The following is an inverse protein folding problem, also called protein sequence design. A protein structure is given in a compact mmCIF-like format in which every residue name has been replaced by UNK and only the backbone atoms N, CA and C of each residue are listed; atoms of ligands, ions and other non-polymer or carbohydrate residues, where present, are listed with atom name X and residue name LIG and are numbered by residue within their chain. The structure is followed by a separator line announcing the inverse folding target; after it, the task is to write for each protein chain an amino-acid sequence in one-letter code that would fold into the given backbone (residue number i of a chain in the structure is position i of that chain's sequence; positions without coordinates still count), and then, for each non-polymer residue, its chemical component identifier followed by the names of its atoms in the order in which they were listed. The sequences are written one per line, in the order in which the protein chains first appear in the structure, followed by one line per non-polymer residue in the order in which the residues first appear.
data_IF_855020156635
#
_entry.id   IF_855020156635
#
_cell.length_a   1.000
_cell.length_b   1.000
_cell.length_c   1.000
_cell.angle_alpha   90.00
_cell.angle_beta   90.00
_cell.angle_gamma   90.00
#
_symmetry.space_group_name_H-M   'P 1'
#
loop_
_entity.id
_entity.type
_entity.pdbx_description
1 polymer ?
#
# COMPACT_ATOMS: atom_id res chain seq x y z
N UNK A 1 -1.57 25.32 20.05
CA UNK A 1 -1.79 23.81 19.74
C UNK A 1 -2.95 24.36 18.61
N UNK A 2 -2.64 23.96 17.08
CA UNK A 2 -3.56 24.05 16.43
C UNK A 2 -4.97 23.72 16.69
N UNK A 3 -6.22 24.36 16.54
CA UNK A 3 -7.42 24.26 16.60
C UNK A 3 -7.83 22.92 16.35
N UNK A 4 -8.66 22.36 16.98
CA UNK A 4 -8.88 20.80 16.65
C UNK A 4 -9.83 21.35 14.79
N UNK A 5 -10.19 22.65 14.60
CA UNK A 5 -11.10 23.16 13.38
C UNK A 5 -9.94 22.77 12.12
N UNK A 6 -8.66 23.20 12.61
CA UNK A 6 -7.62 23.03 11.61
C UNK A 6 -7.31 21.79 11.40
N UNK A 7 -7.23 21.15 12.73
CA UNK A 7 -6.45 19.62 12.67
C UNK A 7 -7.55 18.53 12.58
N UNK A 8 -6.63 17.79 11.79
CA UNK A 8 -7.14 16.41 11.43
C UNK A 8 -6.19 15.28 12.48
N UNK A 9 -6.62 14.36 13.15
CA UNK A 9 -5.46 13.40 13.58
C UNK A 9 -6.25 11.92 13.31
N UNK A 10 -5.24 11.28 12.13
CA UNK A 10 -5.77 9.57 12.35
C UNK A 10 -4.58 8.82 12.94
N UNK A 11 -5.27 7.97 14.06
CA UNK A 11 -4.79 6.94 14.98
C UNK A 11 -4.51 5.49 14.78
N UNK A 12 -4.16 5.45 13.47
CA UNK A 12 -4.00 3.88 12.88
C UNK A 12 -3.34 2.43 14.02
N UNK A 13 -3.91 1.68 13.63
CA UNK A 13 -4.38 0.73 14.39
C UNK A 13 -4.40 -0.65 13.54
N UNK A 14 -3.13 -1.56 13.45
CA UNK A 14 -2.95 -2.81 12.79
C UNK A 14 -3.68 -4.35 13.68
N UNK A 15 -4.23 -4.06 14.63
CA UNK A 15 -4.67 -4.96 15.65
C UNK A 15 -6.58 -4.32 15.94
N UNK A 16 -7.16 -3.15 15.90
CA UNK A 16 -8.54 -2.83 16.06
C UNK A 16 -8.17 -1.94 14.86
N UNK A 17 -9.87 -2.26 14.18
CA UNK A 17 -10.16 -1.13 13.13
C UNK A 17 -10.60 0.16 13.56
N UNK A 18 -9.56 0.86 14.75
CA UNK A 18 -10.28 1.94 15.25
C UNK A 18 -10.69 3.44 14.23
N UNK A 19 -9.55 3.93 13.38
CA UNK A 19 -9.41 4.93 12.16
C UNK A 19 -8.73 4.38 11.31
N UNK A 20 -9.39 4.87 10.01
CA UNK A 20 -8.66 4.65 8.88
C UNK A 20 -8.38 5.88 7.82
N UNK A 21 -7.19 6.28 7.58
CA UNK A 21 -6.71 7.32 6.46
C UNK A 21 -7.61 7.22 5.18
N UNK A 22 -8.10 8.16 4.58
CA UNK A 22 -8.48 8.10 3.08
C UNK A 22 -8.03 8.03 2.26
N UNK A 23 -7.45 7.13 1.20
CA UNK A 23 -6.89 6.96 0.38
C UNK A 23 -7.74 7.58 -1.17
N UNK A 24 -7.38 7.76 -1.80
CA UNK A 24 -7.48 8.39 -2.88
C UNK A 24 -7.72 7.11 -3.86
N UNK A 25 -8.87 6.99 -4.69
CA UNK A 25 -8.96 5.40 -5.45
C UNK A 25 -8.04 5.55 -6.87
N UNK A 26 -7.78 6.56 -7.38
CA UNK A 26 -6.62 7.20 -8.21
C UNK A 26 -4.99 6.73 -7.77
N UNK A 27 -4.99 6.94 -6.65
CA UNK A 27 -3.36 6.40 -5.85
C UNK A 27 -3.37 4.55 -5.22
N UNK A 28 -4.53 4.01 -5.29
CA UNK A 28 -4.36 2.43 -5.21
C UNK A 28 -4.87 1.93 -6.44
N UNK A 29 -5.54 2.78 -6.85
CA UNK A 29 -5.30 1.64 -8.80
C UNK A 29 -4.70 2.46 -9.41
N UNK A 30 -2.90 2.10 -9.07
CA UNK A 30 -2.25 2.58 -10.05
C UNK A 30 -0.81 1.07 -10.04
N UNK A 31 -0.60 0.98 -11.44
CA UNK A 31 0.07 -0.16 -11.58
C UNK A 31 1.78 -0.56 -10.62
N UNK A 32 2.27 1.19 -10.54
CA UNK A 32 3.38 1.17 -9.88
C UNK A 32 2.93 0.57 -8.19
N UNK A 33 2.23 1.96 -8.06
CA UNK A 33 1.71 1.48 -6.31
C UNK A 33 1.53 -0.09 -5.86
N UNK A 34 0.62 -0.87 -6.76
CA UNK A 34 0.00 -1.92 -6.34
C UNK A 34 0.97 -3.07 -6.99
N UNK A 35 1.77 -2.86 -7.62
CA UNK A 35 2.85 -3.58 -8.25
C UNK A 35 4.27 -3.73 -6.96
N UNK A 36 4.76 -2.47 -6.38
CA UNK A 36 5.34 -2.69 -5.12
C UNK A 36 4.36 -2.68 -3.69
N UNK A 37 3.52 -2.34 -3.14
CA UNK A 37 2.59 -2.83 -2.29
C UNK A 37 2.95 -4.26 -2.34
N UNK A 38 2.68 -5.82 -3.38
CA UNK A 38 2.37 -7.08 -3.56
C UNK A 38 4.20 -7.51 -3.98
N UNK A 39 5.54 -6.19 -4.05
CA UNK A 39 6.55 -6.96 -4.29
C UNK A 39 6.52 -7.96 -5.29
N UNK A 40 5.89 -7.21 -6.62
CA UNK A 40 5.62 -8.19 -7.85
C UNK A 40 7.09 -7.46 -8.61
N UNK A 41 7.43 -9.18 -9.32
CA UNK A 41 8.56 -9.31 -10.27
C UNK A 41 8.21 -8.26 -11.77
N UNK A 42 8.69 -7.48 -11.93
CA UNK A 42 8.98 -7.06 -13.36
C UNK A 42 8.53 -7.53 -14.19
N UNK A 43 8.98 -8.61 -14.50
CA UNK A 43 8.62 -9.73 -15.97
C UNK A 43 7.36 -9.56 -16.33
N UNK A 44 6.75 -10.60 -14.95
CA UNK A 44 5.91 -11.22 -14.86
C UNK A 44 4.28 -10.71 -14.14
N UNK A 45 4.48 -10.39 -12.95
CA UNK A 45 3.96 -9.59 -11.79
C UNK A 45 3.17 -8.28 -12.19
N UNK A 46 4.35 -7.61 -12.79
CA UNK A 46 3.60 -5.82 -13.39
C UNK A 46 2.58 -5.87 -14.25
N UNK A 47 3.16 -6.67 -15.36
CA UNK A 47 2.29 -6.85 -16.41
C UNK A 47 1.05 -7.72 -15.84
N UNK A 48 0.67 -8.49 -15.31
CA UNK A 48 -0.31 -8.98 -14.69
C UNK A 48 -1.27 -7.88 -13.85
N UNK A 49 -0.55 -7.17 -13.33
CA UNK A 49 -1.32 -6.30 -12.28
C UNK A 49 -1.97 -5.15 -13.60
N UNK A 50 -0.83 -4.41 -14.39
CA UNK A 50 -1.17 -3.49 -15.17
C UNK A 50 -2.29 -4.54 -16.31
N UNK A 51 -2.35 -5.50 -16.26
CA UNK A 51 -3.70 -6.08 -17.14
C UNK A 51 -5.46 -5.29 -16.47
N UNK A 52 -4.74 -5.93 -15.00
CA UNK A 52 -6.08 -5.63 -14.45
C UNK A 52 -6.50 -4.08 -14.10
N UNK A 53 -5.37 -3.38 -14.19
CA UNK A 53 -6.46 -1.76 -13.95
C UNK A 53 -6.42 -1.22 -15.50
N UNK A 54 -5.76 -1.70 -16.40
CA UNK A 54 -6.36 -1.21 -17.77
C UNK A 54 -7.36 -2.11 -17.90
N UNK A 55 -7.64 -3.44 -17.82
CA UNK A 55 -9.30 -4.04 -17.95
C UNK A 55 -10.09 -2.99 -16.92
N UNK A 56 -9.83 -3.06 -16.00
CA UNK A 56 -10.57 -1.54 -15.23
C UNK A 56 -11.17 -0.69 -15.71
N UNK A 57 -10.22 0.44 -16.25
CA UNK A 57 -9.95 1.28 -16.34
C UNK A 57 -11.29 1.37 -18.16
N UNK A 58 -10.79 0.59 -18.60
CA UNK A 58 -11.17 0.45 -20.06
C UNK A 58 -13.37 -0.18 -19.99
N UNK A 59 -13.61 -0.38 -18.62
CA UNK A 59 -14.98 -0.11 -18.91
C UNK A 59 -15.31 0.04 -17.69
N UNK A 60 -14.57 1.19 -17.02
CA UNK A 60 -15.35 2.18 -16.37
C UNK A 60 -16.54 3.03 -16.38
N UNK A 61 -17.06 3.45 -17.77
CA UNK A 61 -18.33 3.75 -17.83
C UNK A 61 -19.75 2.38 -17.89
N UNK A 62 -19.15 1.01 -17.56
CA UNK A 62 -19.96 0.25 -17.31
C UNK A 62 -20.20 -0.24 -15.81
N UNK A 63 -21.20 0.40 -15.12
CA UNK A 63 -21.52 -0.47 -13.62
C UNK A 63 -21.43 -1.80 -13.49
N UNK A 64 -21.77 -2.57 -14.88
CA UNK A 64 -21.85 -3.74 -14.23
C UNK A 64 -20.54 -4.29 -15.05
N UNK A 65 -19.63 -3.60 -15.29
CA UNK A 65 -18.41 -4.15 -15.85
C UNK A 65 -17.46 -5.41 -14.95
N UNK A 66 -17.84 -5.77 -14.01
CA UNK A 66 -17.09 -6.71 -12.87
C UNK A 66 -18.09 -7.46 -12.90
N UNK A 67 -19.04 -7.65 -12.61
CA UNK A 67 -20.63 -8.80 -12.85
C UNK A 67 -20.51 -9.27 -14.04
N UNK A 68 -20.33 -8.16 -15.32
CA UNK A 68 -19.91 -9.29 -16.85
C UNK A 68 -19.12 -9.79 -16.86
N UNK A 69 -17.35 -9.80 -16.39
CA UNK A 69 -16.26 -10.07 -16.62
C UNK A 69 -16.44 -11.54 -15.62
N UNK A 70 -17.06 -11.59 -14.44
CA UNK A 70 -17.20 -12.75 -13.43
C UNK A 70 -18.05 -13.85 -14.15
N UNK A 71 -19.28 -13.55 -14.80
CA UNK A 71 -19.76 -14.52 -15.47
C UNK A 71 -19.52 -14.71 -16.70
N UNK A 72 -19.11 -13.68 -17.37
CA UNK A 72 -18.24 -14.51 -18.64
C UNK A 72 -17.16 -15.39 -18.37
N UNK A 73 -15.75 -15.16 -17.09
CA UNK A 73 -15.19 -15.94 -16.87
C UNK A 73 -15.80 -17.13 -16.15
N UNK A 74 -16.60 -17.17 -15.33
CA UNK A 74 -17.81 -18.75 -15.11
C UNK A 74 -17.99 -19.62 -16.85
N UNK A 75 -18.68 -18.79 -17.76
CA UNK A 75 -18.93 -19.68 -18.87
C UNK A 75 -17.40 -19.83 -19.27
N UNK A 76 -16.19 -19.04 -19.26
CA UNK A 76 -15.60 -19.39 -20.16
C UNK A 76 -14.63 -20.96 -19.40
N UNK A 77 -14.52 -21.05 -18.12
CA UNK A 77 -13.81 -22.14 -17.13
C UNK A 77 -14.68 -23.35 -17.88
N UNK A 78 -15.66 -23.32 -18.17
CA UNK A 78 -16.57 -24.96 -18.68
C UNK A 78 -16.73 -25.04 -20.03
N UNK A 79 -16.48 -23.52 -20.41
CA UNK A 79 -17.08 -23.73 -21.97
C UNK A 79 -15.68 -24.19 -22.80
N UNK A 80 -14.67 -23.65 -22.53
CA UNK A 80 -13.24 -23.55 -23.04
C UNK A 80 -12.99 -25.05 -23.36
N UNK A 81 -12.15 -25.15 -24.45
CA UNK A 81 -11.79 -26.39 -25.23
C UNK A 81 -10.65 -27.05 -24.32
N UNK A 82 -9.82 -26.43 -23.78
CA UNK A 82 -8.93 -26.72 -23.28
C UNK A 82 -8.59 -25.85 -21.20
N UNK A 83 -9.23 -26.39 -20.78
CA UNK A 83 -9.59 -26.15 -19.34
C UNK A 83 -8.10 -26.46 -18.84
N UNK A 84 -8.05 -25.55 -17.15
CA UNK A 84 -7.02 -25.47 -16.46
C UNK A 84 -7.61 -25.96 -15.10
N UNK A 85 -6.70 -27.15 -14.67
CA UNK A 85 -7.31 -27.38 -13.12
C UNK A 85 -7.68 -26.43 -12.30
N UNK A 86 -6.27 -25.69 -12.31
CA UNK A 86 -6.35 -24.09 -11.59
C UNK A 86 -7.32 -23.15 -11.49
N UNK A 87 -7.91 -22.75 -12.55
CA UNK A 87 -8.86 -21.93 -12.67
C UNK A 87 -10.13 -22.74 -11.64
N UNK A 88 -10.35 -23.63 -11.10
CA UNK A 88 -11.27 -23.98 -10.62
C UNK A 88 -11.26 -23.99 -8.66
N UNK A 89 -9.94 -23.69 -8.66
CA UNK A 89 -9.53 -23.42 -7.13
C UNK A 89 -9.75 -21.68 -7.40
N UNK A 90 -9.57 -21.14 -8.26
CA UNK A 90 -9.45 -19.65 -8.30
C UNK A 90 -11.14 -19.26 -8.65
N UNK A 91 -11.92 -19.84 -9.08
CA UNK A 91 -13.29 -19.36 -9.42
C UNK A 91 -14.19 -19.64 -7.85
N UNK A 92 -13.89 -20.89 -7.09
CA UNK A 92 -14.15 -20.80 -5.95
C UNK A 92 -14.12 -19.63 -4.62
N UNK A 93 -13.00 -19.17 -5.18
CA UNK A 93 -12.50 -17.99 -4.27
C UNK A 93 -13.14 -16.94 -4.99
N UNK A 94 -13.15 -16.28 -5.72
CA UNK A 94 -14.44 -15.12 -6.44
C UNK A 94 -15.81 -15.74 -5.77
N UNK A 95 -15.85 -16.84 -6.12
CA UNK A 95 -17.61 -17.55 -5.50
C UNK A 95 -17.42 -16.95 -3.66
N UNK A 96 -16.56 -17.62 -2.98
CA UNK A 96 -16.58 -17.24 -1.53
C UNK A 96 -16.34 -15.95 -1.41
N UNK A 97 -15.71 -15.40 -2.04
CA UNK A 97 -15.55 -13.60 -1.87
C UNK A 97 -17.05 -12.78 -1.71
N UNK A 98 -17.51 -13.43 -2.92
CA UNK A 98 -19.08 -12.62 -3.27
C UNK A 98 -19.78 -12.80 -2.28
N UNK A 99 -19.89 -14.07 -1.11
CA UNK A 99 -20.73 -14.78 -0.17
C UNK A 99 -21.65 -15.74 -1.13
N UNK A 100 -21.36 -16.15 -2.45
CA UNK A 100 -22.59 -16.73 -3.13
C UNK A 100 -22.69 -18.41 -2.55
N UNK A 101 -22.76 -18.25 -1.53
CA UNK A 101 -22.56 -20.29 -0.49
C UNK A 101 -22.89 -21.25 -1.49
N UNK A 102 -24.17 -21.00 -2.24
CA UNK A 102 -24.76 -22.27 -3.02
C UNK A 102 -23.82 -22.50 -3.89
N UNK A 103 -23.50 -21.49 -4.73
CA UNK A 103 -22.44 -21.85 -6.12
C UNK A 103 -21.79 -22.31 -5.39
N UNK A 104 -21.40 -21.90 -4.25
CA UNK A 104 -19.42 -22.20 -3.64
C UNK A 104 -19.90 -23.86 -3.29
N UNK A 105 -21.12 -24.27 -2.59
CA UNK A 105 -20.84 -25.84 -2.63
C UNK A 105 -21.43 -26.65 -3.71
N UNK A 106 -21.83 -25.77 -4.58
CA UNK A 106 -21.91 -26.26 -6.20
C UNK A 106 -20.68 -26.57 -7.19
N UNK A 107 -20.14 -25.72 -6.46
CA UNK A 107 -18.31 -25.64 -7.45
C UNK A 107 -17.65 -26.64 -6.87
N UNK A 108 -18.14 -27.10 -5.51
CA UNK A 108 -17.00 -28.26 -4.45
C UNK A 108 -17.21 -29.77 -4.85
N UNK A 109 -18.19 -29.81 -5.93
CA UNK A 109 -19.08 -30.91 -6.20
C UNK A 109 -18.11 -31.29 -8.03
N UNK A 110 -17.84 -30.13 -8.41
CA UNK A 110 -16.94 -30.02 -9.44
C UNK A 110 -15.48 -31.03 -9.54
N UNK A 111 -15.11 -31.87 -10.15
CA UNK A 111 -14.08 -32.78 -9.98
C UNK A 111 -13.14 -32.25 -11.70
N UNK A 112 -11.92 -32.99 -11.53
CA UNK A 112 -10.78 -32.72 -12.58
C UNK A 112 -11.27 -34.63 -12.93
N UNK A 113 -11.34 -34.39 -14.57
CA UNK A 113 -11.23 -35.91 -14.78
C UNK A 113 -9.87 -35.94 -15.82
N UNK A 114 -9.31 -36.78 -15.14
CA UNK A 114 -7.95 -36.60 -15.91
C UNK A 114 -7.73 -37.42 -17.00
N UNK A 115 -8.38 -38.44 -18.00
CA UNK A 115 -8.37 -39.23 -19.01
C UNK A 115 -8.79 -38.20 -19.97
N UNK A 116 -9.59 -37.20 -20.05
CA UNK A 116 -10.51 -36.39 -20.54
C UNK A 116 -9.94 -34.88 -20.70
N UNK A 117 -9.46 -34.60 -20.13
CA UNK A 117 -8.62 -32.94 -19.52
C UNK A 117 -9.50 -32.65 -19.26
N UNK A 118 -10.77 -32.69 -18.75
CA UNK A 118 -11.92 -31.84 -18.25
C UNK A 118 -12.60 -31.34 -17.06
N UNK A 119 -13.30 -30.88 -16.48
CA UNK A 119 -14.41 -30.90 -15.45
C UNK A 119 -15.24 -31.86 -15.99
N UNK A 120 -15.87 -32.24 -14.36
CA UNK A 120 -17.26 -32.71 -14.59
C UNK A 120 -18.08 -32.77 -13.03
N UNK A 121 -19.00 -33.00 -13.03
CA UNK A 121 -19.95 -32.87 -11.97
C UNK A 121 -20.84 -34.16 -11.80
N UNK A 122 -20.79 -34.77 -10.84
CA UNK A 122 -22.40 -36.00 -10.81
C UNK A 122 -23.06 -34.90 -9.95
N UNK A 123 -24.50 -34.97 -10.41
CA UNK A 123 -25.35 -34.67 -10.06
C UNK A 123 -26.46 -36.12 -9.79
N UNK A 124 -26.77 -36.11 -8.09
CA UNK A 124 -27.68 -36.93 -7.74
C UNK A 124 -28.82 -36.42 -7.61
N UNK A 125 -29.85 -36.83 -8.43
CA UNK A 125 -31.51 -36.80 -8.78
C UNK A 125 -32.20 -37.29 -7.60
N UNK A 126 -33.67 -36.61 -7.01
CA UNK A 126 -34.23 -37.03 -5.99
C UNK A 126 -34.80 -38.54 -6.40
N UNK A 127 -34.50 -38.73 -7.74
CA UNK A 127 -34.99 -40.45 -7.77
C UNK A 127 -33.73 -41.16 -7.95
N UNK A 128 -32.51 -41.22 -7.09
CA UNK A 128 -31.63 -41.91 -7.22
C UNK A 128 -31.10 -42.02 -8.73
N UNK A 129 -30.98 -41.77 -9.53
CA UNK A 129 -30.30 -41.57 -11.35
C UNK A 129 -29.19 -41.04 -10.66
N UNK A 130 -27.94 -41.04 -10.65
CA UNK A 130 -26.76 -39.97 -10.52
C UNK A 130 -26.31 -39.74 -12.34
N UNK A 131 -26.67 -38.45 -12.73
CA UNK A 131 -26.28 -38.21 -14.03
C UNK A 131 -24.62 -37.26 -14.10
N UNK A 132 -23.77 -37.94 -15.04
CA UNK A 132 -22.39 -36.97 -14.96
C UNK A 132 -22.76 -35.73 -15.40
N UNK A 133 -22.49 -34.43 -15.67
CA UNK A 133 -22.10 -33.80 -16.54
C UNK A 133 -20.34 -32.97 -16.95
N UNK A 134 -20.36 -33.31 -17.94
CA UNK A 134 -19.03 -32.48 -18.70
C UNK A 134 -18.84 -31.76 -19.24
N UNK A 135 -18.17 -31.04 -18.49
CA UNK A 135 -17.69 -29.16 -18.82
C UNK A 135 -17.17 -29.33 -20.20
N UNK A 136 -17.20 -28.91 -21.75
CA UNK A 136 -16.26 -29.02 -22.81
C UNK A 136 -17.04 -27.73 -23.73
N UNK A 137 -16.02 -27.53 -24.92
CA UNK A 137 -16.70 -26.58 -25.77
C UNK A 137 -17.69 -26.86 -26.56
N UNK A 138 -18.45 -27.60 -26.25
CA UNK A 138 -20.22 -27.37 -26.64
C UNK A 138 -20.83 -26.97 -25.71
N UNK A 139 -20.77 -26.90 -24.42
CA UNK A 139 -20.92 -26.03 -23.83
C UNK A 139 -22.62 -26.63 -22.66
N UNK A 140 -23.03 -27.69 -23.04
CA UNK A 140 -24.64 -28.54 -22.80
C UNK A 140 -23.65 -28.74 -21.43
N UNK A 141 -23.14 -29.04 -20.62
CA UNK A 141 -22.39 -29.35 -19.57
C UNK A 141 -22.72 -27.88 -18.62
N UNK A 142 -22.63 -26.88 -19.15
CA UNK A 142 -22.28 -25.62 -18.66
C UNK A 142 -23.88 -25.10 -18.59
N UNK A 143 -24.41 -25.16 -19.65
CA UNK A 143 -26.16 -24.80 -19.70
C UNK A 143 -26.79 -25.53 -19.03
N UNK A 144 -26.85 -26.98 -18.63
CA UNK A 144 -27.58 -27.79 -17.83
C UNK A 144 -27.40 -27.31 -16.46
N UNK A 145 -25.93 -27.14 -15.64
CA UNK A 145 -25.45 -27.29 -14.44
C UNK A 145 -25.48 -25.78 -13.81
N UNK A 146 -24.80 -24.81 -14.52
CA UNK A 146 -24.03 -23.51 -14.05
C UNK A 146 -25.13 -22.22 -14.63
N UNK A 147 -25.85 -22.11 -16.00
CA UNK A 147 -26.32 -20.98 -16.73
C UNK A 147 -26.93 -20.68 -15.95
N UNK A 148 -28.05 -20.93 -15.57
CA UNK A 148 -28.94 -20.27 -14.92
C UNK A 148 -28.57 -19.79 -13.65
N UNK A 149 -27.82 -20.09 -12.67
CA UNK A 149 -27.03 -19.77 -11.67
C UNK A 149 -26.76 -18.17 -11.21
N UNK A 150 -25.65 -18.77 -13.02
CA UNK A 150 -24.42 -17.69 -12.87
C UNK A 150 -25.42 -16.13 -13.69
N UNK A 151 -26.47 -16.86 -14.36
CA UNK A 151 -27.32 -15.19 -14.75
C UNK A 151 -27.99 -14.63 -14.13
N UNK A 152 -28.29 -15.25 -12.80
CA UNK A 152 -29.01 -14.82 -11.52
C UNK A 152 -28.12 -14.14 -10.76
N UNK A 153 -26.59 -14.19 -10.98
CA UNK A 153 -25.72 -13.68 -9.83
C UNK A 153 -26.10 -12.14 -9.92
N UNK A 154 -25.98 -11.33 -8.55
CA UNK A 154 -25.80 -10.40 -8.42
C UNK A 154 -24.56 -9.83 -7.72
N UNK A 155 -24.04 -9.15 -7.92
CA UNK A 155 -22.56 -8.37 -7.24
C UNK A 155 -23.04 -7.63 -6.39
N UNK A 156 -22.41 -8.17 -4.72
CA UNK A 156 -22.77 -8.07 -3.79
C UNK A 156 -21.62 -6.61 -3.21
N UNK A 157 -22.28 -5.22 -2.36
CA UNK A 157 -21.34 -4.30 -2.26
C UNK A 157 -20.25 -4.44 -1.82
N UNK A 158 -18.90 -4.60 -2.39
CA UNK A 158 -17.60 -4.83 -2.16
C UNK A 158 -16.84 -3.53 -2.16
N UNK A 159 -16.01 -3.70 -1.37
CA UNK A 159 -14.91 -2.42 -1.63
C UNK A 159 -13.98 -2.54 -2.40
N UNK A 160 -12.70 -1.82 -2.25
CA UNK A 160 -11.61 -1.56 -3.08
C UNK A 160 -10.94 -2.76 -3.19
N UNK A 161 -10.52 -3.04 -1.95
CA UNK A 161 -9.72 -4.24 -1.80
C UNK A 161 -10.08 -5.55 -2.62
N UNK A 162 -12.26 -5.95 -1.58
CA UNK A 162 -12.34 -7.02 -2.17
C UNK A 162 -12.32 -6.89 -3.79
N UNK A 163 -12.86 -5.76 -4.76
CA UNK A 163 -13.01 -5.48 -5.96
C UNK A 163 -11.17 -6.40 -6.37
N UNK A 164 -10.52 -5.89 -6.05
CA UNK A 164 -8.99 -6.23 -6.16
C UNK A 164 -8.56 -7.57 -6.43
N UNK A 165 -9.00 -8.40 -5.31
CA UNK A 165 -8.78 -9.60 -5.25
C UNK A 165 -9.66 -10.39 -5.95
N UNK A 166 -11.03 -9.91 -6.54
CA UNK A 166 -11.78 -10.71 -7.50
C UNK A 166 -10.91 -10.70 -8.75
N UNK A 167 -10.69 -9.42 -9.16
CA UNK A 167 -10.43 -8.77 -10.52
C UNK A 167 -8.64 -9.62 -10.56
N UNK A 168 -8.23 -10.07 -9.48
CA UNK A 168 -6.69 -10.82 -9.70
C UNK A 168 -7.17 -12.31 -9.73
N UNK A 169 -8.22 -13.13 -9.51
CA UNK A 169 -8.36 -13.98 -9.52
C UNK A 169 -9.14 -14.55 -10.78
N UNK A 170 -10.01 -13.57 -11.15
CA UNK A 170 -10.48 -13.90 -12.95
C UNK A 170 -9.60 -13.64 -14.11
N UNK A 171 -8.53 -12.10 -13.84
CA UNK A 171 -7.79 -12.22 -14.44
C UNK A 171 -7.01 -13.23 -14.82
N UNK A 172 -6.20 -13.97 -13.48
CA UNK A 172 -5.66 -15.06 -13.27
C UNK A 172 -6.08 -16.31 -14.32
N UNK A 173 -7.43 -16.70 -14.47
CA UNK A 173 -8.29 -17.32 -15.10
C UNK A 173 -7.87 -17.62 -16.43
N UNK A 174 -8.30 -15.64 -16.65
CA UNK A 174 -8.26 -15.90 -18.50
C UNK A 174 -6.71 -16.10 -18.75
N UNK A 175 -6.10 -15.66 -17.61
CA UNK A 175 -4.49 -15.73 -18.85
C UNK A 175 -3.86 -17.14 -18.78
N UNK A 176 -4.29 -18.05 -17.42
CA UNK A 176 -4.40 -19.44 -17.59
C UNK A 176 -4.68 -20.35 -18.61
N UNK A 177 -6.10 -19.60 -19.67
CA UNK A 177 -7.25 -20.77 -20.33
C UNK A 177 -6.32 -19.99 -21.91
N UNK A 178 -5.84 -18.77 -21.68
CA UNK A 178 -5.51 -18.20 -22.94
C UNK A 178 -3.76 -18.73 -23.16
N UNK A 179 -3.27 -18.93 -22.09
CA UNK A 179 -1.69 -19.45 -21.83
C UNK A 179 -0.63 -18.07 -21.79
N UNK A 180 -1.22 -17.04 -21.87
CA UNK A 180 -0.49 -15.86 -21.21
C UNK A 180 0.71 -16.29 -20.13
N UNK A 181 0.37 -16.84 -19.46
CA UNK A 181 0.95 -17.24 -17.89
C UNK A 181 1.06 -18.42 -17.36
N UNK A 182 1.81 -19.33 -16.59
CA UNK A 182 2.10 -20.13 -15.64
C UNK A 182 1.35 -19.79 -14.22
N UNK A 183 0.72 -20.68 -13.61
CA UNK A 183 0.13 -20.21 -12.40
C UNK A 183 1.13 -20.22 -11.32
N UNK A 184 2.33 -20.74 -11.15
CA UNK A 184 3.23 -20.91 -10.46
C UNK A 184 4.10 -19.40 -10.50
N UNK A 185 4.12 -19.08 -11.58
CA UNK A 185 4.79 -17.42 -11.24
C UNK A 185 3.67 -16.31 -10.92
N UNK A 186 2.34 -16.72 -10.38
CA UNK A 186 1.17 -15.50 -10.18
C UNK A 186 1.40 -15.91 -8.62
N UNK A 187 1.18 -17.17 -8.59
CA UNK A 187 0.40 -17.49 -7.31
C UNK A 187 1.06 -16.96 -5.54
N UNK A 188 2.70 -16.72 -5.87
CA UNK A 188 3.50 -15.77 -4.44
C UNK A 188 2.91 -14.41 -4.67
N UNK A 189 2.76 -13.97 -5.79
CA UNK A 189 1.88 -12.57 -6.01
C UNK A 189 0.57 -12.73 -5.06
N UNK A 190 -0.32 -13.82 -5.56
CA UNK A 190 -1.51 -13.69 -4.99
C UNK A 190 -1.38 -13.95 -3.08
N UNK A 191 -0.55 -14.73 -2.88
CA UNK A 191 -0.40 -14.95 -1.85
C UNK A 191 0.13 -13.94 -0.69
N UNK A 192 1.23 -12.51 -1.57
CA UNK A 192 1.59 -11.82 -0.74
C UNK A 192 0.32 -10.30 -1.03
N UNK A 193 -0.58 -10.54 -2.18
CA UNK A 193 -1.72 -9.36 -1.92
C UNK A 193 -2.63 -9.83 -1.09
N UNK A 194 -3.11 -11.02 -0.75
CA UNK A 194 -3.77 -10.96 0.22
C UNK A 194 -3.55 -10.88 1.76
N UNK A 195 -2.10 -11.16 2.30
CA UNK A 195 -1.44 -10.56 3.36
C UNK A 195 -1.55 -9.12 3.47
N UNK A 196 -1.09 -8.47 2.25
CA UNK A 196 -0.81 -7.08 2.73
C UNK A 196 -2.36 -6.06 2.28
N UNK A 197 -3.15 -6.40 1.46
CA UNK A 197 -4.65 -5.74 1.95
C UNK A 197 -5.04 -6.22 2.98
N UNK A 198 -5.38 -7.40 3.25
CA UNK A 198 -5.31 -7.35 5.31
C UNK A 198 -5.34 -6.28 6.08
N UNK A 199 -3.73 -6.29 5.58
CA UNK A 199 -3.45 -5.48 6.52
C UNK A 199 -3.45 -3.93 6.08
N UNK A 200 -3.64 -3.55 5.48
CA UNK A 200 -4.07 -1.85 4.67
C UNK A 200 -5.60 -1.21 5.22
N UNK A 201 -6.35 -2.78 4.57
CA UNK A 201 -7.78 -2.64 5.05
C UNK A 201 -7.81 -2.10 6.16
N UNK A 202 -7.01 -2.41 7.37
CA UNK A 202 -7.42 -2.18 8.71
C UNK A 202 -7.03 -0.41 8.69
N UNK A 203 -6.17 -0.08 7.97
CA UNK A 203 -5.54 1.39 8.27
C UNK A 203 -6.38 2.47 7.19
N UNK A 204 -6.21 2.02 6.26
CA UNK A 204 -7.02 2.79 4.88
C UNK A 204 -7.98 2.40 3.87
N UNK A 205 -8.76 3.24 4.36
CA UNK A 205 -9.87 3.22 3.42
C UNK A 205 -10.31 4.20 1.87
N UNK A 206 -10.52 3.48 0.46
CA UNK A 206 -10.20 4.14 -0.31
C UNK A 206 -11.56 4.94 -0.86
N UNK A 207 -11.61 5.94 -1.00
CA UNK A 207 -12.19 7.00 -1.29
C UNK A 207 -12.39 7.49 -2.93
N UNK A 208 -13.19 7.87 -3.71
CA UNK A 208 -13.56 8.57 -4.68
C UNK A 208 -13.98 10.16 -4.68
N UNK A 209 -14.33 10.55 -3.53
CA UNK A 209 -14.71 12.06 -3.28
C UNK A 209 -13.02 12.60 -3.13
N UNK A 210 -13.13 14.05 -3.37
CA UNK A 210 -12.05 14.60 -2.56
C UNK A 210 -12.31 14.74 -1.31
N UNK A 211 -10.96 14.24 -0.55
CA UNK A 211 -10.92 14.42 0.53
C UNK A 211 -9.90 15.79 1.42
N UNK A 212 -11.03 16.14 2.22
CA UNK A 212 -10.89 17.75 2.53
C UNK A 212 -10.01 17.72 3.68
N UNK A 213 -8.91 18.09 3.13
CA UNK A 213 -7.39 18.43 3.88
C UNK A 213 -7.37 19.34 5.21
N UNK A 214 -7.88 19.25 6.29
CA UNK A 214 -7.24 20.45 7.01
C UNK A 214 -5.88 21.11 7.13
N UNK A 215 -5.31 21.76 7.16
CA UNK A 215 -4.16 22.66 7.55
C UNK A 215 -2.86 21.85 8.54
N UNK A 216 -3.62 21.04 9.11
CA UNK A 216 -2.37 20.16 10.04
C UNK A 216 -3.27 18.80 10.29
N UNK A 217 -2.43 18.01 9.47
CA UNK A 217 -2.99 16.33 9.07
C UNK A 217 -2.16 15.53 10.27
N UNK A 218 -2.45 14.89 11.43
CA UNK A 218 -1.49 13.95 11.99
C UNK A 218 -1.87 12.40 11.27
N UNK A 219 -0.71 12.09 11.36
CA UNK A 219 -1.07 10.46 10.26
C UNK A 219 0.09 9.91 12.11
N UNK A 220 -0.87 8.98 13.13
CA UNK A 220 0.16 8.67 14.16
C UNK A 220 0.04 6.81 13.90
N UNK A 221 1.06 6.32 13.57
CA UNK A 221 1.36 4.78 13.33
C UNK A 221 1.88 4.25 14.28
N UNK A 222 1.22 4.80 15.66
CA UNK A 222 1.95 3.84 17.17
C UNK A 222 2.17 2.22 17.30
N UNK A 223 0.92 2.34 17.05
CA UNK A 223 0.23 0.86 17.05
C UNK A 223 -0.15 0.32 15.44
N UNK A 224 0.62 0.53 14.38
CA UNK A 224 0.61 -0.37 13.47
C UNK A 224 2.12 -1.07 13.44
N UNK A 225 1.73 -2.42 12.88
CA UNK A 225 3.14 -3.45 12.48
C UNK A 225 4.04 -2.82 11.17
N UNK A 226 5.19 -3.48 11.79
CA UNK A 226 6.41 -2.96 10.62
C UNK A 226 6.07 -2.75 9.26
N UNK A 227 5.21 -3.70 8.51
CA UNK A 227 4.58 -3.55 7.45
C UNK A 227 4.03 -1.98 6.90
N UNK A 228 3.31 -1.80 7.63
CA UNK A 228 2.56 -0.25 7.80
C UNK A 228 3.07 0.55 7.78
N UNK A 229 3.66 0.75 8.76
CA UNK A 229 5.35 1.75 9.15
C UNK A 229 6.09 1.75 8.04
N UNK A 230 5.78 1.00 7.17
CA UNK A 230 6.90 1.40 6.13
C UNK A 230 6.14 1.31 4.67
N UNK A 231 5.38 0.85 4.28
CA UNK A 231 4.26 1.19 3.31
C UNK A 231 3.28 2.43 2.98
N UNK A 232 2.69 2.60 4.42
CA UNK A 232 1.67 3.94 4.16
C UNK A 232 2.61 5.13 4.40
N UNK A 233 3.85 5.41 4.94
CA UNK A 233 4.14 6.87 4.41
C UNK A 233 4.51 7.05 3.34
N UNK A 234 4.64 5.76 2.38
CA UNK A 234 4.64 6.06 1.20
C UNK A 234 3.31 6.20 -0.26
N UNK A 235 2.22 5.81 0.45
CA UNK A 235 1.33 6.04 -0.35
C UNK A 235 0.60 7.36 0.36
N UNK A 236 1.16 7.80 1.60
CA UNK A 236 0.81 8.81 2.59
C UNK A 236 1.27 10.33 1.22
N UNK A 237 2.06 9.98 1.68
CA UNK A 237 3.35 11.02 0.61
C UNK A 237 3.02 10.86 -1.10
N UNK A 238 2.79 9.95 -1.93
CA UNK A 238 1.91 9.70 -3.48
C UNK A 238 1.33 10.57 -3.64
N UNK A 239 -0.01 10.13 -2.52
CA UNK A 239 -1.21 10.84 -1.82
C UNK A 239 -1.26 12.21 -2.12
N UNK A 240 -0.51 12.74 -1.39
CA UNK A 240 -0.70 14.36 -1.28
C UNK A 240 0.61 14.90 -2.50
N UNK A 241 1.30 14.20 -2.82
CA UNK A 241 3.15 14.74 -3.66
C UNK A 241 1.82 15.06 -5.13
N UNK A 242 1.74 13.60 -5.76
CA UNK A 242 0.87 13.54 -7.05
C UNK A 242 -0.23 14.66 -7.67
N UNK A 243 -1.33 14.97 -6.90
CA UNK A 243 -2.22 15.77 -7.01
C UNK A 243 -2.07 17.42 -6.96
N UNK A 244 -0.89 17.50 -5.74
CA UNK A 244 -0.46 18.89 -6.29
C UNK A 244 0.48 19.21 -6.91
N UNK A 245 1.24 18.41 -7.53
CA UNK A 245 2.18 18.66 -8.97
C UNK A 245 1.44 18.84 -9.92
N UNK A 246 0.51 18.74 -10.09
CA UNK A 246 -0.48 18.69 -11.50
C UNK A 246 -1.40 19.52 -11.61
N UNK A 247 -1.68 20.28 -10.10
CA UNK A 247 -2.96 21.39 -9.71
C UNK A 247 -2.11 22.57 -9.19
N UNK A 248 -1.03 22.75 -8.89
CA UNK A 248 -0.09 23.79 -8.07
C UNK A 248 0.20 24.61 -9.47
N UNK A 249 0.22 25.85 -9.21
CA UNK A 249 0.59 27.42 -10.16
C UNK A 249 2.14 27.00 -10.41
N UNK A 250 2.54 27.76 -11.44
CA UNK A 250 4.22 28.20 -11.33
C UNK A 250 4.27 29.40 -11.21
N UNK A 251 4.43 30.67 -10.51
CA UNK A 251 5.11 29.97 -9.41
C UNK A 251 4.20 29.50 -8.20
N UNK A 252 4.33 28.59 -7.19
CA UNK A 252 3.39 28.04 -6.77
C UNK A 252 2.54 28.95 -5.81
N UNK A 253 1.20 28.58 -5.93
CA UNK A 253 0.39 29.53 -5.02
C UNK A 253 0.08 28.56 -3.34
N UNK A 254 -0.23 27.75 -3.33
CA UNK A 254 -0.22 26.62 -2.46
C UNK A 254 1.13 26.01 -2.00
N UNK A 255 1.37 25.36 -0.62
CA UNK A 255 2.70 24.49 0.04
C UNK A 255 1.91 23.65 0.68
N UNK A 256 2.84 22.65 0.71
CA UNK A 256 2.54 21.19 1.70
C UNK A 256 3.59 21.14 2.21
N UNK A 257 3.56 20.53 3.53
CA UNK A 257 4.85 20.16 4.23
C UNK A 257 4.78 18.75 4.92
N UNK A 258 5.46 17.92 4.00
CA UNK A 258 5.49 16.72 4.56
C UNK A 258 6.89 16.33 5.98
N UNK A 259 6.12 15.89 6.79
CA UNK A 259 7.31 15.81 8.29
C UNK A 259 6.79 14.62 8.69
N UNK A 260 8.11 13.54 8.76
CA UNK A 260 8.36 12.56 8.99
C UNK A 260 9.19 12.25 10.23
N UNK A 261 8.25 11.98 11.24
CA UNK A 261 8.70 11.45 12.83
C UNK A 261 9.82 10.66 12.57
N UNK A 262 10.72 9.98 13.21
CA UNK A 262 11.48 8.55 13.10
C UNK A 262 11.84 7.64 11.08
N UNK A 263 12.45 9.45 10.91
CA UNK A 263 12.77 8.97 9.46
C UNK A 263 13.40 7.79 9.07
N UNK A 264 14.52 7.78 10.03
CA UNK A 264 15.18 6.27 9.91
C UNK A 264 14.53 4.98 9.42
N UNK A 265 13.35 4.68 10.13
CA UNK A 265 12.16 3.41 10.12
C UNK A 265 11.81 3.51 8.48
N UNK A 266 11.81 4.59 7.92
CA UNK A 266 10.83 5.18 6.41
C UNK A 266 11.90 5.08 5.58
N UNK A 267 13.10 5.48 5.96
CA UNK A 267 14.32 6.20 4.59
C UNK A 267 15.20 5.74 4.73
N UNK A 268 15.30 4.18 5.75
CA UNK A 268 17.13 3.31 5.67
C UNK A 268 16.95 2.95 4.14
N UNK A 269 18.73 3.09 4.02
CA UNK A 269 19.27 1.68 3.26
C UNK A 269 19.41 0.36 3.51
N UNK A 270 19.54 0.38 5.09
CA UNK A 270 20.38 -0.99 5.73
C UNK A 270 18.77 -1.93 5.94
N UNK A 271 18.01 -2.14 4.65
CA UNK A 271 16.93 -2.76 5.57
C UNK A 271 16.97 -4.18 4.70
N UNK A 272 17.59 -5.35 5.21
CA UNK A 272 17.90 -6.45 4.85
C UNK A 272 16.93 -7.74 4.59
N UNK A 273 15.53 -7.28 5.15
CA UNK A 273 14.46 -8.01 4.71
C UNK A 273 13.19 -7.38 3.63
N UNK A 274 13.61 -6.79 3.07
CA UNK A 274 13.20 -5.65 1.88
C UNK A 274 13.22 -6.73 0.65
N UNK A 275 12.43 -6.63 -0.56
CA UNK A 275 12.77 -7.21 -1.48
C UNK A 275 13.41 -5.34 -2.31
N UNK A 276 15.02 -5.93 -3.27
CA UNK A 276 15.36 -4.51 -3.47
C UNK A 276 14.74 -3.51 -4.24
N UNK A 277 13.77 -4.00 -5.21
CA UNK A 277 12.84 -3.53 -5.88
C UNK A 277 12.37 -2.68 -5.08
N UNK A 278 11.48 -2.76 -3.88
CA UNK A 278 10.73 -1.82 -3.15
C UNK A 278 11.43 -0.77 -2.33
N UNK A 279 12.76 -1.30 -1.82
CA UNK A 279 13.22 -0.45 -1.43
C UNK A 279 13.70 0.97 -2.01
N UNK A 280 14.53 0.46 -3.47
CA UNK A 280 14.60 1.55 -4.68
C UNK A 280 13.77 2.26 -4.47
N UNK A 281 12.30 2.19 -5.00
CA UNK A 281 11.37 3.06 -5.43
C UNK A 281 11.15 3.70 -4.09
N UNK A 282 10.74 3.41 -2.83
CA UNK A 282 10.70 4.11 -1.69
C UNK A 282 11.27 5.18 -1.38
N UNK A 283 12.72 5.16 -1.72
CA UNK A 283 13.73 6.32 -1.78
C UNK A 283 14.19 6.96 -2.78
N UNK A 284 13.11 6.34 -4.03
CA UNK A 284 13.19 7.34 -5.70
C UNK A 284 12.17 8.33 -5.25
N UNK A 285 11.07 7.80 -4.26
CA UNK A 285 9.66 8.82 -4.26
C UNK A 285 10.09 9.86 -3.31
N UNK A 286 10.89 9.94 -2.47
CA UNK A 286 11.28 10.84 -1.17
C UNK A 286 12.88 11.07 -1.93
N UNK A 287 13.58 10.74 -2.95
CA UNK A 287 14.68 11.30 -3.49
C UNK A 287 14.09 12.26 -4.72
N UNK A 288 13.24 12.39 -5.51
CA UNK A 288 12.54 13.38 -6.05
C UNK A 288 11.81 14.40 -5.07
N UNK A 289 11.10 13.47 -4.73
CA UNK A 289 9.96 15.38 -3.42
C UNK A 289 11.14 16.41 -2.95
N UNK A 290 12.65 15.81 -2.34
CA UNK A 290 13.44 16.41 -1.95
C UNK A 290 14.35 17.12 -2.75
N UNK A 291 14.41 16.51 -4.02
CA UNK A 291 15.02 17.36 -5.30
C UNK A 291 14.21 18.00 -5.90
N UNK A 292 13.07 18.38 -6.40
CA UNK A 292 12.03 18.55 -7.35
C UNK A 292 11.12 19.59 -6.69
N UNK A 293 10.55 19.13 -5.25
CA UNK A 293 9.15 19.42 -4.27
C UNK A 293 9.68 20.67 -4.28
N UNK A 294 10.49 21.64 -4.46
CA UNK A 294 10.77 22.84 -4.08
C UNK A 294 10.03 23.59 -5.26
N UNK A 295 10.05 22.82 -6.67
CA UNK A 295 9.54 24.15 -7.79
C UNK A 295 7.77 23.70 -7.56
N UNK A 296 7.51 22.83 -7.05
CA UNK A 296 6.25 22.58 -6.51
C UNK A 296 5.50 23.12 -5.38
N UNK A 297 6.05 23.27 -4.73
CA UNK A 297 5.55 23.88 -3.54
C UNK A 297 5.64 22.83 -2.05
N UNK A 298 6.56 21.82 -2.63
CA UNK A 298 5.96 20.79 -1.34
C UNK A 298 7.52 20.76 -0.92
N UNK A 299 7.45 20.88 0.88
CA UNK A 299 8.54 20.90 1.31
C UNK A 299 8.88 19.53 2.27
N UNK A 300 9.81 18.61 2.35
CA UNK A 300 10.38 17.68 3.44
C UNK A 300 10.52 18.14 4.80
N UNK A 301 10.53 17.58 5.60
CA UNK A 301 10.94 17.87 6.98
C UNK A 301 11.03 16.30 7.82
N UNK A 302 12.63 15.90 7.80
CA UNK A 302 12.95 14.92 8.87
C UNK A 302 13.34 14.59 9.98
N UNK A 303 12.69 14.06 11.15
CA UNK A 303 13.18 13.83 12.47
C UNK A 303 13.90 12.48 12.23
N UNK A 304 14.87 12.43 13.25
CA UNK A 304 15.63 11.06 13.39
C UNK A 304 16.74 11.20 14.52
N UNK A 305 16.60 10.22 15.49
CA UNK A 305 17.71 10.22 15.87
C UNK A 305 19.39 9.03 16.08
N UNK A 306 18.59 8.28 14.58
CA UNK A 306 19.66 7.78 13.56
C UNK A 306 20.09 8.38 12.54
N UNK A 307 20.50 9.75 12.18
CA UNK A 307 20.69 10.39 10.99
C UNK A 307 21.86 8.75 10.06
N UNK A 308 22.70 8.47 10.52
CA UNK A 308 23.64 7.50 9.64
C UNK A 308 22.69 6.37 9.02
N UNK A 309 21.29 5.96 9.23
CA UNK A 309 20.71 5.15 9.27
C UNK A 309 19.51 5.63 7.62
N UNK A 310 19.59 6.94 7.42
CA UNK A 310 18.99 7.40 6.44
C UNK A 310 19.88 7.67 5.29
N UNK A 311 19.55 7.45 4.24
CA UNK A 311 19.48 7.09 2.85
C UNK A 311 20.58 8.27 2.42
N UNK A 312 21.81 8.17 2.14
CA UNK A 312 23.16 9.42 2.12
C UNK A 312 22.42 10.60 1.17
N UNK A 313 21.89 10.00 0.03
CA UNK A 313 21.60 10.63 -1.14
C UNK A 313 20.40 11.69 -0.66
N UNK A 314 18.97 11.24 0.20
CA UNK A 314 18.54 12.24 0.53
C UNK A 314 18.47 13.42 1.91
N UNK A 315 19.85 13.01 2.86
CA UNK A 315 20.29 13.97 3.72
C UNK A 315 21.27 14.86 2.74
N UNK A 316 21.78 14.52 1.88
CA UNK A 316 22.48 15.71 0.80
C UNK A 316 21.77 16.31 0.23
N UNK A 317 20.70 16.51 0.29
CA UNK A 317 20.04 17.45 -0.45
C UNK A 317 18.73 18.14 1.17
N UNK A 318 19.39 17.71 2.02
CA UNK A 318 18.74 18.71 3.22
C UNK A 318 19.23 20.19 3.24
N UNK A 319 18.60 21.05 3.41
CA UNK A 319 19.49 22.41 3.12
C UNK A 319 20.04 22.98 4.88
N UNK A 320 18.69 22.90 5.40
CA UNK A 320 18.78 23.11 6.97
C UNK A 320 18.62 21.92 8.03
N UNK A 321 19.50 22.07 8.80
CA UNK A 321 19.60 21.36 9.94
C UNK A 321 19.59 21.85 11.75
N UNK A 322 18.07 21.26 11.78
CA UNK A 322 18.58 21.32 13.47
C UNK A 322 19.29 20.19 14.53
N UNK A 323 20.20 20.36 15.04
CA UNK A 323 21.09 19.07 15.10
C UNK A 323 21.60 19.35 16.74
N UNK A 324 20.46 18.03 17.43
CA UNK A 324 20.05 18.79 18.72
C UNK A 324 21.87 17.59 19.49
N UNK A 325 21.71 17.09 20.88
CA UNK A 325 22.67 16.20 21.24
C UNK A 325 22.99 14.65 20.38
N UNK A 326 23.68 14.54 20.25
CA UNK A 326 24.80 13.07 19.07
C UNK A 326 25.75 12.62 19.98
N UNK A 327 25.92 11.77 20.09
CA UNK A 327 27.09 10.58 20.83
C UNK A 327 27.69 9.73 20.10
N UNK A 328 26.93 9.28 19.13
CA UNK A 328 26.89 8.23 18.32
C UNK A 328 28.14 8.83 16.95
N UNK A 329 29.21 7.20 17.28
CA UNK A 329 30.66 7.93 16.67
C UNK A 329 29.86 7.73 15.06
N UNK A 330 28.79 6.96 14.52
CA UNK A 330 28.66 6.65 13.23
C UNK A 330 27.88 8.11 12.68
N UNK A 331 26.99 8.76 13.88
CA UNK A 331 26.36 9.69 13.24
C UNK A 331 27.06 11.63 13.28
N UNK A 332 28.15 11.37 13.43
CA UNK A 332 28.80 12.50 13.75
C UNK A 332 29.61 13.03 12.92
N UNK A 333 30.38 11.70 12.17
CA UNK A 333 31.26 12.07 10.68
C UNK A 333 29.98 12.33 9.24
N UNK A 334 28.58 11.51 9.71
CA UNK A 334 27.69 11.62 8.37
C UNK A 334 27.28 12.81 8.44
N UNK A 335 27.50 13.61 9.93
CA UNK A 335 26.83 15.01 9.41
C UNK A 335 28.19 15.67 8.67
N UNK A 336 28.84 15.60 9.09
CA UNK A 336 30.65 16.30 8.98
C UNK A 336 31.06 16.15 7.28
N UNK A 337 30.60 15.15 7.04
CA UNK A 337 30.46 15.26 5.48
C UNK A 337 29.64 15.89 4.72
N UNK A 338 28.79 15.96 4.94
CA UNK A 338 27.19 16.26 4.48
C UNK A 338 27.18 17.86 4.81
N UNK A 339 27.31 18.35 5.87
CA UNK A 339 27.19 19.78 5.94
C UNK A 339 28.47 20.69 5.84
N UNK A 340 28.59 21.67 4.86
CA UNK A 340 29.85 21.93 4.79
C UNK A 340 29.53 23.40 5.20
N UNK A 341 28.86 23.92 6.35
CA UNK A 341 28.79 25.13 6.95
C UNK A 341 28.72 24.91 8.56
N UNK A 342 29.13 23.52 8.54
CA UNK A 342 29.13 23.46 10.38
C UNK A 342 30.48 23.03 10.62
N UNK A 343 31.03 24.33 11.83
CA UNK A 343 32.44 24.57 11.68
C UNK A 343 32.86 23.68 13.05
N UNK A 344 34.20 23.27 13.02
CA UNK A 344 34.69 22.58 14.19
C UNK A 344 34.63 22.52 15.44
N UNK A 345 34.17 23.67 15.74
CA UNK A 345 33.79 24.33 17.26
C UNK A 345 32.38 23.69 17.78
N UNK A 346 31.60 24.59 16.43
CA UNK A 346 30.08 23.97 16.94
C UNK A 346 30.33 22.51 17.07
N UNK A 347 30.61 21.65 16.08
CA UNK A 347 31.08 20.22 16.42
C UNK A 347 31.43 19.77 17.22
N UNK A 348 32.38 20.09 17.83
CA UNK A 348 33.09 19.98 19.23
C UNK A 348 31.50 20.07 20.19
N UNK A 349 30.91 21.05 20.04
CA UNK A 349 29.33 21.21 20.98
C UNK A 349 28.42 20.25 20.79
N UNK A 350 28.22 19.82 19.66
CA UNK A 350 27.11 18.63 19.73
C UNK A 350 27.01 17.60 20.37
N UNK A 351 27.94 16.83 21.19
CA UNK A 351 27.93 15.64 22.30
C UNK A 351 27.45 16.34 23.31
N UNK A 352 27.40 17.86 24.08
CA UNK A 352 27.69 17.94 24.79
C UNK A 352 26.22 19.04 25.15
N UNK A 353 26.02 19.42 24.21
CA UNK A 353 24.54 19.95 24.06
C UNK A 353 23.40 19.42 25.45
N UNK A 354 23.10 20.41 26.13
CA UNK A 354 21.67 20.55 26.68
C UNK A 354 20.58 19.52 26.80
N UNK A 355 19.55 19.01 26.92
CA UNK A 355 18.23 18.92 26.64
C UNK A 355 17.65 20.19 26.02
N UNK A 356 16.90 20.50 24.83
CA UNK A 356 16.44 21.53 24.37
C UNK A 356 17.65 22.07 23.70
N UNK A 357 18.73 21.96 24.12
CA UNK A 357 19.61 22.58 22.74
C UNK A 357 19.94 22.12 21.68
N UNK A 358 19.95 22.69 20.41
CA UNK A 358 20.53 22.20 19.23
C UNK A 358 21.83 23.57 18.34
N UNK A 359 21.99 22.52 17.57
CA UNK A 359 23.06 23.55 16.94
C UNK A 359 22.04 24.11 15.55
N UNK A 360 21.42 24.85 15.21
CA UNK A 360 21.02 25.68 13.61
C UNK A 360 22.08 25.73 12.53
N UNK A 361 22.05 25.20 11.78
CA UNK A 361 23.16 25.05 10.73
C UNK A 361 22.30 25.09 8.80
N UNK A 362 22.55 25.61 8.11
CA UNK A 362 22.62 25.44 6.51
C UNK A 362 22.11 26.57 5.59
N UNK A 363 21.31 26.50 4.72
CA UNK A 363 21.69 27.94 3.84
C UNK A 363 20.27 28.70 4.11
N UNK A 364 19.50 28.65 5.41
CA UNK A 364 19.05 29.99 5.93
C UNK A 364 19.92 30.52 7.24
N UNK A 365 20.87 30.15 7.37
CA UNK A 365 21.90 30.57 8.39
C UNK A 365 22.82 31.09 8.01
N UNK A 366 23.42 31.87 7.99
CA UNK A 366 24.65 32.76 7.48
C UNK A 366 26.02 32.18 8.77
N UNK A 367 25.63 31.69 9.58
CA UNK A 367 26.81 31.08 10.42
C UNK A 367 25.73 30.09 11.43
N UNK A 368 26.26 28.94 11.55
CA UNK A 368 25.67 28.57 13.27
C UNK A 368 25.32 29.17 14.23
N UNK A 369 24.10 28.25 14.70
CA UNK A 369 23.78 29.10 15.98
C UNK A 369 23.31 28.04 16.67
N UNK A 370 23.69 27.78 18.23
CA UNK A 370 23.70 27.61 19.07
C UNK A 370 21.84 27.71 19.86
N UNK A 371 20.92 27.17 19.68
CA UNK A 371 19.31 27.80 20.20
C UNK A 371 18.88 26.82 21.16
N UNK A 372 18.05 27.60 22.44
CA UNK A 372 17.71 26.53 23.03
C UNK A 372 16.30 26.66 22.86
N UNK A 373 15.50 25.23 22.60
CA UNK A 373 13.90 25.37 22.56
C UNK A 373 13.08 25.71 23.70
N UNK A 374 12.60 26.17 23.04
CA UNK A 374 11.64 26.14 24.85
C UNK A 374 10.53 25.26 24.85
N UNK A 375 10.25 24.97 26.06
CA UNK A 375 9.79 23.64 26.73
C UNK A 375 8.26 24.21 26.39
N UNK A 376 7.67 23.13 25.57
CA UNK A 376 5.84 23.54 25.50
C UNK A 376 5.61 22.71 26.79
N UNK A 377 3.93 24.21 27.51
CA UNK A 377 3.23 23.66 28.60
C UNK A 377 2.76 22.51 28.81
N UNK A 378 2.65 21.75 30.07
CA UNK A 378 2.71 20.66 29.74
C UNK A 378 1.15 19.76 29.71
N UNK A 379 0.11 20.81 29.01
CA UNK A 379 -0.67 20.67 28.45
C UNK A 379 -1.16 20.49 27.07
N UNK A 380 -0.05 20.83 26.21
CA UNK A 380 0.58 21.07 24.69
C UNK A 380 1.53 20.33 24.69
N UNK A 381 2.43 19.13 25.92
CA UNK A 381 3.00 18.44 25.40
C UNK A 381 2.37 16.76 24.59
N UNK A 382 3.31 16.45 23.54
CA UNK A 382 3.17 15.46 23.25
C UNK A 382 3.05 14.23 24.67
N UNK A 383 2.20 13.05 24.01
CA UNK A 383 2.01 11.74 24.90
C UNK A 383 4.08 11.24 24.93
N UNK A 384 4.96 11.57 25.41
CA UNK A 384 6.11 11.62 25.02
C UNK A 384 6.87 11.24 26.74
N UNK A 385 6.36 10.90 27.60
CA UNK A 385 6.50 11.01 29.06
C UNK A 385 6.82 9.54 29.19
N UNK A 386 8.35 9.49 29.84
CA UNK A 386 8.42 8.61 30.14
C UNK A 386 8.13 7.64 30.75
N UNK A 387 7.99 6.28 30.99
CA UNK A 387 7.21 5.93 31.58
C UNK A 387 7.81 5.49 32.94
N UNK A 388 7.13 5.92 34.15
CA UNK A 388 7.69 5.86 35.63
C UNK A 388 7.29 4.30 35.79
N UNK A 389 8.54 3.74 35.71
CA UNK A 389 9.05 2.43 36.21
C UNK A 389 8.76 2.50 37.96
N UNK A 390 8.66 3.04 38.37
CA UNK A 390 8.91 3.42 40.04
C UNK A 390 7.22 2.92 40.30
N UNK A 391 6.48 3.53 39.76
CA UNK A 391 4.98 3.74 39.84
C UNK A 391 4.46 2.11 39.12
N UNK A 392 5.12 1.63 38.29
CA UNK A 392 4.46 0.28 37.65
C UNK A 392 5.30 -1.01 38.19
N UNK A 393 5.91 -0.85 38.99
CA UNK A 393 6.60 -1.95 39.79
C UNK A 393 6.28 -2.10 41.10
N UNK A 394 5.33 -1.40 41.89
CA UNK A 394 4.49 -1.46 42.48
C UNK A 394 3.31 -2.45 42.64
#
# INVERSE_FOLDING_TARGET
MVSNEFKCVYRLNTRTEEDKFPLSASEFWDTETLSILFQATQNTQKPFINRIITGRERFSNNPDNLLNYIKKTYELIFTCAQPKPDSLDLIREVTKLMGLDDLYHQLKEVAWHTKHNCFYINTTKTNNESKNYYFNAEGNGYQSVFSSMINSITLPKIDAFEEFKIRCNIQLICDLIYGYVQYEFIQPLLKRTESSLNALRKVITITENQIITKPVTVISLRKCNPEIKKTLPLLVAKHYYHPHKDKVANPPDTTIHLIIDEAHNILSQQSSRESESWKDYRLEMFEEIIKEGRKFGVFLTLSSQRPADISPTIVSQIHNFFIHRLVNDRDLPLIDNTISTLDNMSKSMIPNLAKGCCVATGTSFNLPIVLQVDVLESSKRPDSGDVDLENIWK
#
